data_IF_325929545131
#
_entry.id   IF_325929545131
#
_cell.length_a   1.000
_cell.length_b   1.000
_cell.length_c   1.000
_cell.angle_alpha   90.00
_cell.angle_beta   90.00
_cell.angle_gamma   90.00
#
_symmetry.space_group_name_H-M   'P 1'
#
loop_
_entity.id
_entity.type
_entity.pdbx_description
1 polymer ?
#
# COMPACT_ATOMS: atom_id res chain seq x y z
N UNK A 1 19.88 20.68 -17.03
CA UNK A 1 18.90 20.22 -16.25
C UNK A 1 18.94 19.13 -15.21
N UNK A 2 19.17 18.99 -14.22
CA UNK A 2 18.67 17.32 -13.88
C UNK A 2 17.75 16.53 -14.13
N UNK A 3 17.57 15.62 -14.90
CA UNK A 3 16.03 14.64 -15.06
C UNK A 3 15.55 14.30 -13.83
N UNK A 4 14.59 14.69 -13.78
CA UNK A 4 13.93 14.28 -13.33
C UNK A 4 13.35 12.29 -13.22
N UNK A 5 13.40 11.67 -12.58
CA UNK A 5 13.45 10.50 -12.17
C UNK A 5 11.98 10.29 -11.94
N UNK A 6 11.42 9.15 -13.22
CA UNK A 6 10.13 8.46 -12.98
C UNK A 6 10.48 7.43 -11.98
N UNK A 7 9.66 7.17 -11.47
CA UNK A 7 9.82 5.65 -10.14
C UNK A 7 8.59 5.12 -10.96
N UNK A 8 8.29 3.76 -11.31
CA UNK A 8 7.73 2.47 -11.56
C UNK A 8 6.90 2.09 -10.34
N UNK A 9 6.15 1.96 -9.88
CA UNK A 9 5.60 1.37 -8.87
C UNK A 9 4.66 -0.17 -9.84
N UNK A 10 4.77 -1.00 -9.17
CA UNK A 10 4.41 -2.48 -9.84
C UNK A 10 3.24 -2.79 -8.99
N UNK A 11 2.36 -3.40 -9.55
CA UNK A 11 1.26 -3.92 -8.52
C UNK A 11 0.74 -4.95 -8.83
N UNK A 12 1.42 -6.05 -9.67
CA UNK A 12 0.95 -7.79 -9.91
C UNK A 12 0.57 -7.87 -9.35
N UNK A 13 1.10 -8.39 -7.97
CA UNK A 13 1.20 -9.11 -6.75
C UNK A 13 0.44 -8.47 -5.87
N UNK A 14 -0.40 -7.72 -6.03
CA UNK A 14 -1.46 -7.22 -4.75
C UNK A 14 -2.87 -7.03 -5.91
N UNK A 15 -2.79 -6.40 -6.61
CA UNK A 15 -4.07 -5.83 -7.56
C UNK A 15 -4.39 -6.91 -8.74
N UNK A 16 -3.28 -6.92 -9.32
CA UNK A 16 -3.23 -8.20 -10.53
C UNK A 16 -3.27 -9.62 -10.18
N UNK A 17 -3.47 -9.89 -8.89
CA UNK A 17 -4.21 -10.61 -8.24
C UNK A 17 -5.58 -11.01 -7.76
N UNK A 18 -6.06 -9.79 -7.79
CA UNK A 18 -7.56 -9.95 -7.91
C UNK A 18 -8.53 -10.19 -8.93
N UNK A 19 -8.12 -10.53 -9.62
CA UNK A 19 -8.73 -10.93 -11.02
C UNK A 19 -8.79 -12.43 -11.55
N UNK A 20 -10.02 -13.21 -11.34
CA UNK A 20 -10.16 -14.21 -11.13
C UNK A 20 -9.30 -15.40 -11.94
N UNK A 21 -8.64 -16.34 -11.12
CA UNK A 21 -7.49 -17.48 -12.47
C UNK A 21 -6.52 -16.88 -11.65
N UNK A 22 -5.82 -15.34 -11.44
CA UNK A 22 -4.83 -15.22 -11.30
C UNK A 22 -3.71 -15.49 -10.17
N UNK A 23 -4.69 -15.59 -9.24
CA UNK A 23 -4.03 -16.10 -7.38
C UNK A 23 -3.11 -16.98 -7.99
N UNK A 24 -1.23 -16.32 -7.29
CA UNK A 24 -0.34 -16.86 -7.53
C UNK A 24 -0.10 -17.53 -6.07
N UNK A 25 0.31 -19.02 -5.88
CA UNK A 25 1.27 -19.29 -4.88
C UNK A 25 2.65 -18.67 -4.39
N UNK A 26 2.95 -18.77 -2.69
CA UNK A 26 3.98 -17.49 -2.52
C UNK A 26 5.36 -18.17 -3.35
N UNK A 27 5.28 -19.53 -4.07
CA UNK A 27 6.96 -20.05 -4.95
C UNK A 27 6.76 -19.49 -6.35
N UNK A 28 5.51 -18.69 -6.50
CA UNK A 28 5.17 -18.54 -8.00
C UNK A 28 5.12 -16.33 -7.48
N UNK A 29 4.98 -15.88 -5.93
CA UNK A 29 5.10 -14.51 -6.00
C UNK A 29 6.61 -14.30 -5.98
N UNK A 30 7.48 -14.89 -5.81
CA UNK A 30 8.99 -14.98 -5.52
C UNK A 30 9.45 -15.26 -6.91
N UNK A 31 9.07 -15.78 -7.52
CA UNK A 31 9.66 -15.89 -9.01
C UNK A 31 9.04 -14.64 -9.90
N UNK A 32 8.08 -14.19 -9.81
CA UNK A 32 7.73 -12.79 -10.57
C UNK A 32 8.47 -11.66 -9.55
N UNK A 33 8.45 -11.63 -8.49
CA UNK A 33 9.27 -10.34 -7.80
C UNK A 33 10.58 -10.27 -7.98
N UNK A 34 11.09 -11.84 -8.56
CA UNK A 34 12.55 -11.80 -9.03
C UNK A 34 12.59 -11.54 -10.44
N UNK A 35 11.65 -11.54 -11.53
CA UNK A 35 11.70 -11.01 -12.51
C UNK A 35 11.24 -9.48 -12.79
N UNK A 36 10.31 -8.96 -12.03
CA UNK A 36 10.37 -7.38 -11.28
C UNK A 36 11.44 -6.63 -11.36
N UNK A 37 12.22 -7.75 -10.16
CA UNK A 37 13.71 -6.56 -10.00
C UNK A 37 14.53 -6.84 -11.31
N UNK A 38 14.76 -7.53 -11.82
CA UNK A 38 15.36 -7.83 -13.21
C UNK A 38 14.96 -6.67 -14.01
N UNK A 39 13.53 -6.10 -14.06
CA UNK A 39 13.07 -5.99 -15.10
C UNK A 39 13.54 -4.16 -14.51
N UNK A 40 13.84 -3.79 -13.38
CA UNK A 40 14.24 -2.84 -12.48
C UNK A 40 12.94 -1.74 -12.16
N UNK A 41 12.32 -2.39 -12.13
CA UNK A 41 10.52 -1.79 -10.75
C UNK A 41 11.45 -0.96 -10.09
N UNK A 42 11.05 -0.20 -9.38
CA UNK A 42 11.44 0.79 -8.15
C UNK A 42 10.68 0.51 -7.10
N UNK A 43 9.53 -0.02 -6.97
CA UNK A 43 8.68 -0.49 -6.25
C UNK A 43 7.75 -1.62 -6.44
N UNK A 44 7.84 -2.78 -5.52
CA UNK A 44 6.89 -3.85 -5.54
C UNK A 44 5.64 -3.84 -4.95
N UNK A 45 4.40 -4.09 -4.47
CA UNK A 45 3.29 -3.99 -4.09
C UNK A 45 3.33 -5.51 -3.66
N UNK A 46 3.90 -6.20 -3.11
CA UNK A 46 3.83 -7.89 -2.48
C UNK A 46 3.07 -8.20 -2.14
N UNK A 47 1.61 -7.18 -1.78
CA UNK A 47 0.49 -7.88 -1.16
C UNK A 47 -0.39 -7.25 -0.46
N UNK A 48 -1.41 -7.96 0.67
CA UNK A 48 -2.36 -7.31 1.62
C UNK A 48 -2.16 -7.95 2.58
N UNK A 49 -0.97 -8.12 3.98
CA UNK A 49 -0.64 -9.13 4.45
C UNK A 49 -1.63 -8.93 5.83
N UNK A 50 -2.54 -8.70 6.37
CA UNK A 50 -4.02 -8.82 6.93
C UNK A 50 -5.09 -9.69 6.11
N UNK A 51 -4.92 -9.58 5.19
CA UNK A 51 -5.96 -10.45 4.47
C UNK A 51 -6.23 -12.06 4.53
N UNK A 52 -4.52 -12.74 4.70
CA UNK A 52 -5.06 -14.07 4.89
C UNK A 52 -3.05 -14.47 5.62
N UNK A 53 -2.99 -15.33 6.53
CA UNK A 53 -1.47 -16.06 6.47
C UNK A 53 -0.95 -16.19 5.28
N UNK A 54 -1.37 -16.42 4.59
CA UNK A 54 -0.68 -16.85 2.93
C UNK A 54 0.17 -15.53 2.64
N UNK A 55 -1.16 -14.21 2.85
CA UNK A 55 -0.33 -13.32 2.22
C UNK A 55 0.88 -12.63 2.77
N UNK A 56 0.43 -12.58 4.07
CA UNK A 56 1.58 -12.40 5.03
C UNK A 56 3.13 -12.77 5.29
N UNK A 57 2.86 -14.23 4.78
CA UNK A 57 4.08 -14.88 4.63
C UNK A 57 4.87 -14.79 3.11
N UNK A 58 3.61 -14.55 1.99
CA UNK A 58 4.46 -14.03 0.97
C UNK A 58 5.04 -12.45 0.76
N UNK A 59 4.19 -11.68 1.47
CA UNK A 59 5.45 -10.31 1.53
C UNK A 59 6.67 -10.62 2.32
N UNK A 60 6.88 -11.41 3.45
CA UNK A 60 8.23 -11.92 4.44
C UNK A 60 9.28 -12.27 3.05
N UNK A 61 8.51 -13.73 2.49
CA UNK A 61 9.61 -14.21 1.59
C UNK A 61 9.46 -13.60 0.43
N UNK A 62 9.01 -12.82 -0.05
CA UNK A 62 9.71 -11.57 -1.15
C UNK A 62 10.68 -10.66 -0.52
N UNK A 63 10.46 -10.17 0.30
CA UNK A 63 11.25 -9.08 0.98
C UNK A 63 12.67 -9.98 1.41
N UNK A 64 12.61 -11.13 1.46
CA UNK A 64 13.96 -11.57 1.83
C UNK A 64 14.66 -11.96 0.52
N UNK A 65 13.73 -12.21 -1.13
CA UNK A 65 14.20 -13.07 -1.98
C UNK A 65 14.91 -11.51 -2.83
N UNK A 66 14.45 -10.41 -2.81
CA UNK A 66 14.41 -9.36 -3.74
C UNK A 66 15.28 -8.15 -2.82
N UNK A 67 16.42 -7.53 -3.30
CA UNK A 67 16.93 -6.38 -2.44
C UNK A 67 17.07 -4.81 -3.02
N UNK A 68 16.89 -4.83 -4.39
CA UNK A 68 16.86 -3.78 -4.83
C UNK A 68 15.71 -2.97 -4.98
N UNK A 69 14.36 -3.36 -5.35
CA UNK A 69 12.83 -2.36 -5.17
C UNK A 69 12.59 -1.98 -3.86
N UNK A 70 11.55 -1.22 -3.77
CA UNK A 70 11.31 -0.79 -1.99
C UNK A 70 9.99 -1.88 -2.09
N UNK A 71 9.95 -3.07 -1.30
CA UNK A 71 9.00 -3.79 -0.97
C UNK A 71 7.86 -3.15 -0.18
N UNK A 72 6.33 -2.97 -0.88
CA UNK A 72 5.11 -1.84 -0.36
C UNK A 72 4.43 -3.41 0.04
N UNK A 73 3.68 -3.13 1.24
CA UNK A 73 2.47 -3.65 1.87
C UNK A 73 1.25 -2.73 2.07
N UNK A 74 0.35 -3.26 1.08
CA UNK A 74 -1.17 -2.28 1.42
C UNK A 74 -1.72 -2.62 2.82
N UNK A 75 -2.39 -1.59 3.11
CA UNK A 75 -3.34 -1.38 4.20
C UNK A 75 -4.08 -0.92 4.16
N UNK A 76 -5.12 -0.94 4.90
CA UNK A 76 -6.49 0.22 5.66
C UNK A 76 -6.01 1.41 6.23
N UNK A 77 -6.43 2.16 6.66
CA UNK A 77 -6.25 3.27 7.40
C UNK A 77 -6.65 2.71 9.03
N UNK A 78 -6.37 1.17 9.64
CA UNK A 78 -6.63 0.88 10.57
C UNK A 78 -5.07 0.20 11.30
N UNK A 79 -4.92 0.58 12.54
CA UNK A 79 -3.70 0.64 13.53
C UNK A 79 -3.32 -1.33 13.27
N UNK A 80 -4.47 -2.15 13.39
CA UNK A 80 -4.03 -3.45 12.71
C UNK A 80 -3.48 -3.63 11.85
N UNK A 81 -4.18 -3.59 10.97
CA UNK A 81 -3.54 -3.58 9.19
C UNK A 81 -2.14 -3.17 9.38
N UNK A 82 -2.02 -2.05 9.94
CA UNK A 82 -0.80 -1.23 9.63
C UNK A 82 0.69 -1.61 10.37
N UNK A 83 0.08 -2.29 11.43
CA UNK A 83 0.96 -3.48 12.60
C UNK A 83 1.43 -4.37 11.37
N UNK A 84 0.68 -5.18 11.26
CA UNK A 84 1.13 -6.22 10.36
C UNK A 84 1.40 -6.24 9.39
N UNK A 85 1.39 -5.12 8.85
CA UNK A 85 2.47 -4.97 7.45
C UNK A 85 3.53 -4.45 7.98
N UNK A 86 4.03 -3.93 8.66
CA UNK A 86 5.20 -3.40 9.53
C UNK A 86 6.02 -4.75 9.76
N UNK A 87 5.39 -5.53 10.27
CA UNK A 87 5.68 -7.04 11.09
C UNK A 87 5.97 -7.97 9.44
N UNK A 88 5.22 -7.94 8.34
CA UNK A 88 6.09 -8.43 7.37
C UNK A 88 6.64 -7.47 6.56
N UNK A 89 7.19 -6.40 6.99
CA UNK A 89 8.21 -5.98 5.86
C UNK A 89 9.93 -5.74 6.61
N UNK A 90 9.48 -6.39 7.89
CA UNK A 90 10.70 -6.22 9.01
C UNK A 90 11.97 -6.82 8.12
N UNK A 91 12.11 -7.71 6.79
CA UNK A 91 13.10 -8.36 6.04
C UNK A 91 13.37 -7.55 5.26
N UNK A 92 12.67 -6.42 4.41
CA UNK A 92 13.11 -5.64 3.67
C UNK A 92 13.80 -4.92 3.53
N UNK A 93 14.65 -4.39 2.72
CA UNK A 93 15.61 -3.78 2.81
C UNK A 93 15.38 -1.92 2.39
N UNK A 94 14.25 -1.74 2.17
CA UNK A 94 13.59 -0.87 2.30
C UNK A 94 12.05 -1.07 1.88
N UNK A 95 11.40 -1.07 3.31
CA UNK A 95 9.66 -1.13 3.35
C UNK A 95 9.27 0.08 3.33
N UNK A 96 7.81 -0.34 2.53
CA UNK A 96 6.76 1.18 2.47
C UNK A 96 5.95 0.45 2.75
N UNK A 97 4.50 1.47 3.16
CA UNK A 97 3.60 0.98 3.87
C UNK A 97 2.56 1.77 3.18
N UNK A 98 1.08 1.16 1.99
CA UNK A 98 0.35 2.08 1.69
C UNK A 98 -0.66 1.69 2.03
N UNK A 99 -1.43 3.13 2.42
CA UNK A 99 -2.27 3.06 3.90
C UNK A 99 -3.42 4.01 3.19
N UNK A 100 -4.41 3.79 2.81
CA UNK A 100 -5.58 4.82 2.71
C UNK A 100 -6.70 4.69 3.34
N UNK A 101 -7.89 5.48 2.73
CA UNK A 101 -9.43 5.49 3.17
C UNK A 101 -9.83 5.91 1.75
N UNK A 102 -11.67 5.31 2.06
CA UNK A 102 -11.93 5.92 1.13
C UNK A 102 -13.04 7.11 1.14
N UNK A 103 -12.49 8.22 0.49
CA UNK A 103 -12.93 9.86 0.59
C UNK A 103 -14.25 10.16 -0.38
N UNK A 104 -14.38 9.61 -1.00
CA UNK A 104 -15.80 9.70 -1.56
C UNK A 104 -16.84 9.71 -0.59
N UNK A 105 -18.01 9.93 -1.10
CA UNK A 105 -19.37 10.24 -0.41
C UNK A 105 -20.19 9.14 0.23
N UNK A 106 -19.67 8.54 -0.92
CA UNK A 106 -20.45 6.90 -0.95
C UNK A 106 -19.62 5.95 0.02
N UNK A 107 -18.30 6.40 0.43
CA UNK A 107 -17.45 5.90 1.15
C UNK A 107 -17.65 5.94 2.04
N UNK A 108 -17.85 7.65 2.42
CA UNK A 108 -17.87 8.31 4.08
C UNK A 108 -19.12 7.43 4.55
N UNK A 109 -20.39 8.37 3.80
CA UNK A 109 -21.68 8.19 4.78
C UNK A 109 -22.04 6.32 4.80
N UNK A 110 -21.67 5.49 3.44
CA UNK A 110 -22.48 4.27 2.88
C UNK A 110 -21.65 2.97 4.03
N UNK A 111 -20.19 3.22 3.42
CA UNK A 111 -19.38 2.41 3.79
C UNK A 111 -18.75 1.98 5.30
N UNK A 112 -18.62 3.11 5.34
CA UNK A 112 -17.65 3.83 6.56
C UNK A 112 -18.41 4.34 7.45
N UNK A 113 -19.84 5.03 7.44
CA UNK A 113 -21.04 5.37 8.46
C UNK A 113 -20.41 6.42 9.05
N UNK A 114 -19.59 7.53 8.46
CA UNK A 114 -18.85 8.58 8.92
C UNK A 114 -19.09 10.03 8.27
N UNK A 115 -18.30 11.34 8.59
CA UNK A 115 -18.06 12.38 8.23
C UNK A 115 -16.77 12.91 7.35
N UNK A 116 -16.84 13.62 6.61
CA UNK A 116 -15.44 13.99 5.73
C UNK A 116 -14.29 14.13 6.94
N UNK A 117 -14.74 15.13 7.94
CA UNK A 117 -13.54 15.54 9.08
C UNK A 117 -13.23 14.38 9.53
N UNK A 118 -13.51 13.65 10.34
CA UNK A 118 -13.80 12.53 10.64
C UNK A 118 -12.52 11.36 10.06
N UNK A 119 -13.18 11.60 8.34
CA UNK A 119 -12.09 10.24 7.56
C UNK A 119 -10.63 11.34 7.61
N UNK A 120 -10.67 12.70 7.59
CA UNK A 120 -9.51 12.93 7.17
C UNK A 120 -8.90 12.85 8.73
N UNK A 121 -9.07 13.19 9.09
CA UNK A 121 -8.19 12.85 10.53
C UNK A 121 -7.71 11.25 11.10
N UNK A 122 -8.64 10.67 10.43
CA UNK A 122 -8.51 9.05 10.63
C UNK A 122 -7.49 8.79 9.57
N UNK A 123 -7.45 9.70 8.00
CA UNK A 123 -6.25 8.82 7.27
C UNK A 123 -4.66 10.12 8.01
N UNK A 124 -5.07 11.39 8.41
CA UNK A 124 -3.54 11.63 8.98
C UNK A 124 -3.17 10.82 9.97
N UNK A 125 -3.60 10.45 11.07
CA UNK A 125 -3.63 9.10 12.14
C UNK A 125 -2.82 8.39 11.65
N UNK A 126 -3.28 7.53 10.72
CA UNK A 126 -3.08 6.24 10.12
C UNK A 126 -1.74 6.52 9.47
N UNK A 127 -1.19 7.39 8.43
CA UNK A 127 0.13 7.87 8.09
C UNK A 127 0.75 8.30 8.79
N UNK A 128 0.53 9.06 10.24
CA UNK A 128 1.19 8.97 11.27
C UNK A 128 1.95 7.70 12.18
N UNK A 129 0.81 6.92 11.94
CA UNK A 129 1.08 5.64 12.52
C UNK A 129 1.89 4.77 12.23
N UNK A 130 1.64 4.70 10.69
CA UNK A 130 3.00 4.16 9.11
C UNK A 130 4.17 4.24 9.71
N UNK A 131 4.20 6.08 9.82
CA UNK A 131 5.90 6.32 9.69
C UNK A 131 6.44 6.13 11.15
N UNK A 132 6.03 5.93 11.88
CA UNK A 132 6.31 5.21 12.60
C UNK A 132 6.71 3.98 13.20
N UNK A 133 6.99 2.78 12.02
CA UNK A 133 7.34 1.95 11.68
C UNK A 133 8.18 1.65 10.64
N UNK A 134 8.05 3.07 9.46
CA UNK A 134 8.99 2.49 8.37
C UNK A 134 8.98 4.17 8.07
N UNK A 135 9.90 4.39 6.71
CA UNK A 135 10.22 5.72 6.60
C UNK A 135 9.63 5.98 5.25
N UNK A 136 8.86 5.32 4.31
CA UNK A 136 8.23 5.48 3.14
C UNK A 136 6.77 5.23 3.68
N UNK A 137 6.22 5.62 3.19
CA UNK A 137 4.51 5.83 3.58
C UNK A 137 3.87 6.25 2.49
N UNK A 138 3.14 5.81 1.96
CA UNK A 138 2.03 6.01 0.70
C UNK A 138 0.88 6.48 1.15
N UNK A 139 -0.03 7.40 1.01
CA UNK A 139 -1.28 7.20 0.87
C UNK A 139 -2.59 7.09 -0.26
N UNK A 140 -3.62 6.69 -0.67
CA UNK A 140 -4.36 6.61 -1.26
C UNK A 140 -6.06 7.21 -0.67
N UNK A 141 -6.55 7.80 -1.25
CA UNK A 141 -8.03 7.86 -1.54
C UNK A 141 -8.20 6.96 -2.48
N UNK A 142 -9.53 6.32 -1.79
CA UNK A 142 -9.99 5.20 -2.08
C UNK A 142 -10.91 5.65 -2.77
N UNK A 143 -11.54 5.65 -3.98
CA UNK A 143 -12.67 6.19 -4.83
C UNK A 143 -12.48 7.70 -5.01
N UNK A 144 -11.32 8.24 -5.55
CA UNK A 144 -10.88 9.47 -5.72
C UNK A 144 -11.80 9.99 -7.09
N UNK A 145 -11.66 9.39 -7.73
CA UNK A 145 -12.69 9.95 -8.99
C UNK A 145 -14.09 10.00 -8.65
N UNK A 146 -14.57 9.71 -7.75
CA UNK A 146 -15.82 10.10 -6.93
C UNK A 146 -15.81 11.02 -6.10
N UNK A 147 -14.33 11.84 -5.63
CA UNK A 147 -14.47 12.61 -4.69
C UNK A 147 -14.95 13.82 -4.65
N UNK A 148 -15.27 14.77 -4.18
CA UNK A 148 -15.17 16.62 -4.47
C UNK A 148 -13.79 16.74 -4.21
N UNK A 149 -13.39 17.18 -5.83
CA UNK A 149 -12.14 17.94 -6.06
C UNK A 149 -11.77 18.62 -4.75
N UNK A 150 -12.58 19.61 -3.50
CA UNK A 150 -12.28 20.54 -2.96
C UNK A 150 -11.69 19.64 -1.62
N UNK A 151 -12.22 18.72 -1.27
CA UNK A 151 -12.26 17.48 -0.54
C UNK A 151 -10.75 17.07 -0.25
N UNK A 152 -10.75 16.22 -1.63
CA UNK A 152 -9.96 15.58 -1.99
C UNK A 152 -8.74 16.46 -1.76
N UNK A 153 -8.26 17.79 -2.49
CA UNK A 153 -7.12 18.79 -2.21
C UNK A 153 -6.74 18.83 -0.77
N UNK A 154 -7.83 18.99 0.15
CA UNK A 154 -7.71 19.21 1.85
C UNK A 154 -7.43 18.21 2.58
N UNK A 155 -7.83 16.75 2.01
CA UNK A 155 -7.09 15.43 2.35
C UNK A 155 -5.95 15.23 2.05
N UNK A 156 -5.34 15.58 0.80
CA UNK A 156 -3.78 15.79 0.15
C UNK A 156 -3.06 16.45 0.99
N UNK A 157 -3.44 17.67 1.31
CA UNK A 157 -2.71 18.86 2.00
C UNK A 157 -2.28 18.62 3.27
N UNK A 158 -3.43 17.80 4.09
CA UNK A 158 -3.16 17.80 5.53
C UNK A 158 -2.22 16.10 5.31
N UNK A 159 -1.90 15.39 4.26
CA UNK A 159 -1.09 14.26 4.80
C UNK A 159 -0.02 14.41 4.39
N UNK A 160 0.76 15.46 3.39
CA UNK A 160 1.69 15.82 3.06
C UNK A 160 2.47 17.19 4.36
#
# INVERSE_FOLDING_TARGET
>A
MAKEKVYVFDTTLRDGEQVPGCQLNTIEKIEVAKALEQLGVDIIEAGFPISSPGDFNSVIEISKAVSEPVICALTRAVKKDIEVAAESLKFAKRGRIHTGIGTSYYHIHHKLNSDPDTILERGVEAVKYAKSFVEEVEFYAEDAGRTENKYLARVIEALI
#
